data_IF_779087121536
#
_entry.id   IF_779087121536
#
_cell.length_a   1.000
_cell.length_b   1.000
_cell.length_c   1.000
_cell.angle_alpha   90.00
_cell.angle_beta   90.00
_cell.angle_gamma   90.00
#
_symmetry.space_group_name_H-M   'P 1'
#
loop_
_entity.id
_entity.type
_entity.pdbx_description
1 polymer ?
#
# COMPACT_ATOMS: atom_id res chain seq x y z
N UNK A 1 -6.53 23.02 -4.09
CA UNK A 1 -6.19 22.60 -2.36
C UNK A 1 -4.40 22.45 -2.84
N UNK A 2 -3.93 22.56 -1.58
CA UNK A 2 -2.66 22.47 -1.40
C UNK A 2 -1.94 21.13 -2.01
N UNK A 3 -0.66 20.87 -2.46
CA UNK A 3 -0.34 19.37 -2.93
C UNK A 3 -0.37 18.88 -1.41
N UNK A 4 0.15 19.64 -0.50
CA UNK A 4 0.74 18.83 0.72
C UNK A 4 -0.59 18.70 1.33
N UNK A 5 -1.67 18.96 1.48
CA UNK A 5 -3.10 18.74 2.16
C UNK A 5 -3.66 17.29 1.50
N UNK A 6 -3.51 17.46 -0.32
CA UNK A 6 -4.04 16.36 -0.81
C UNK A 6 -3.07 15.00 -0.58
N UNK A 7 -1.43 14.88 -0.55
CA UNK A 7 -0.55 14.12 -0.54
C UNK A 7 -1.33 13.47 1.04
N UNK A 8 -1.50 14.44 2.30
CA UNK A 8 -0.90 13.62 3.80
C UNK A 8 -2.75 13.28 3.49
N UNK A 9 -4.18 13.80 3.37
CA UNK A 9 -5.24 13.17 3.51
C UNK A 9 -5.27 11.96 2.67
N UNK A 10 -4.54 11.72 1.46
CA UNK A 10 -4.54 10.39 0.73
C UNK A 10 -3.46 9.04 1.58
N UNK A 11 -2.22 9.26 2.00
CA UNK A 11 -1.19 9.06 3.10
C UNK A 11 -1.75 8.44 3.99
N UNK A 12 -3.09 9.02 5.05
CA UNK A 12 -3.51 8.94 5.87
C UNK A 12 -4.87 7.75 5.74
N UNK A 13 -5.67 8.41 5.01
CA UNK A 13 -6.94 6.98 3.96
C UNK A 13 -6.14 5.65 3.82
N UNK A 14 -5.11 5.65 3.00
CA UNK A 14 -4.60 4.70 2.68
C UNK A 14 -4.08 3.49 3.92
N UNK A 15 -2.84 4.04 4.83
CA UNK A 15 -2.82 3.78 6.37
C UNK A 15 -3.88 3.03 6.98
N UNK A 16 -4.84 4.06 7.47
CA UNK A 16 -5.87 3.53 8.10
C UNK A 16 -7.01 2.89 7.43
N UNK A 17 -6.72 2.09 6.07
CA UNK A 17 -7.56 1.57 5.56
C UNK A 17 -6.80 0.03 5.51
N UNK A 18 -5.54 0.09 5.97
CA UNK A 18 -4.44 -0.85 6.73
C UNK A 18 -4.78 -1.11 7.79
N UNK A 19 -4.40 -0.06 8.47
CA UNK A 19 -4.16 -0.28 10.36
C UNK A 19 -5.62 -1.43 10.50
N UNK A 20 -6.98 -0.68 10.37
CA UNK A 20 -8.27 -1.36 10.69
C UNK A 20 -8.71 -2.50 10.42
N UNK A 21 -7.95 -3.52 9.52
CA UNK A 21 -8.19 -4.86 9.33
C UNK A 21 -6.90 -5.50 9.85
N UNK A 22 -5.84 -4.94 9.81
CA UNK A 22 -4.92 -5.61 10.30
C UNK A 22 -4.93 -7.00 12.00
N UNK A 23 -5.55 -6.08 12.82
CA UNK A 23 -5.38 -6.51 13.89
C UNK A 23 -6.81 -8.06 13.73
N UNK A 24 -7.91 -7.72 12.79
CA UNK A 24 -8.70 -8.82 12.79
C UNK A 24 -8.90 -9.54 11.84
N UNK A 25 -7.90 -9.35 10.79
CA UNK A 25 -7.56 -10.02 9.60
C UNK A 25 -7.10 -11.53 9.87
N UNK A 26 -6.56 -12.08 11.05
CA UNK A 26 -5.56 -13.32 11.25
C UNK A 26 -7.05 -14.44 12.19
N UNK A 27 -7.56 -13.11 13.09
CA UNK A 27 -8.88 -14.02 13.53
C UNK A 27 -9.76 -14.22 12.47
N UNK A 28 -10.28 -13.41 11.68
CA UNK A 28 -11.37 -13.94 10.42
C UNK A 28 -10.60 -14.73 9.42
N UNK A 29 -9.53 -15.38 9.30
CA UNK A 29 -8.95 -16.25 8.46
C UNK A 29 -9.22 -17.74 9.16
N UNK A 30 -8.66 -17.29 10.28
CA UNK A 30 -8.91 -18.57 11.78
C UNK A 30 -10.24 -18.94 11.37
N UNK A 31 -11.19 -18.04 11.97
CA UNK A 31 -12.89 -18.25 12.02
C UNK A 31 -13.24 -19.07 11.04
N UNK A 32 -12.27 -19.02 9.41
CA UNK A 32 -13.02 -19.31 8.49
C UNK A 32 -11.99 -20.81 8.02
N UNK A 33 -11.27 -21.41 9.17
CA UNK A 33 -10.63 -22.74 9.51
C UNK A 33 -9.53 -22.82 8.52
N UNK A 34 -8.41 -21.21 8.10
CA UNK A 34 -7.40 -21.52 8.23
C UNK A 34 -6.22 -21.81 9.37
N UNK A 35 -6.04 -22.58 9.15
CA UNK A 35 -4.55 -23.02 10.33
C UNK A 35 -3.38 -21.67 9.95
N UNK A 36 -2.62 -21.58 11.15
CA UNK A 36 -1.70 -20.69 11.22
C UNK A 36 -0.32 -20.80 10.20
N UNK A 37 -0.25 -22.12 9.46
CA UNK A 37 0.22 -22.50 8.69
C UNK A 37 0.06 -21.94 6.79
N UNK A 38 -1.16 -22.07 6.95
CA UNK A 38 -1.67 -21.54 5.68
C UNK A 38 -1.62 -20.42 5.86
N UNK A 39 -1.59 -19.12 6.61
CA UNK A 39 -1.82 -17.71 6.89
C UNK A 39 -0.23 -17.38 6.34
N UNK A 40 0.67 -18.51 7.30
CA UNK A 40 1.85 -17.56 7.10
C UNK A 40 2.15 -17.80 5.46
N UNK A 41 2.10 -19.08 4.85
CA UNK A 41 2.32 -19.12 3.31
C UNK A 41 1.60 -17.86 2.86
N UNK A 42 0.28 -17.43 3.22
CA UNK A 42 -0.31 -16.10 2.57
C UNK A 42 0.60 -15.06 2.49
N UNK A 43 1.15 -14.33 3.69
CA UNK A 43 1.43 -13.49 4.27
C UNK A 43 3.18 -13.87 3.22
N UNK A 44 3.50 -15.06 3.56
CA UNK A 44 4.33 -15.31 2.46
C UNK A 44 4.90 -15.13 1.24
N UNK A 45 3.61 -15.12 0.70
CA UNK A 45 3.69 -14.92 -0.93
C UNK A 45 3.41 -13.38 -0.92
N UNK A 46 2.89 -12.89 -0.28
CA UNK A 46 2.55 -11.48 -0.41
C UNK A 46 3.99 -11.07 -0.53
N UNK A 47 5.33 -11.36 1.03
CA UNK A 47 6.27 -10.53 0.86
C UNK A 47 7.04 -11.03 -0.19
N UNK A 48 6.81 -12.29 -0.69
CA UNK A 48 8.00 -12.73 -1.82
C UNK A 48 7.11 -11.83 -3.12
N UNK A 49 6.14 -11.55 -3.27
CA UNK A 49 5.55 -10.60 -4.60
C UNK A 49 6.31 -9.33 -4.39
N UNK A 50 6.20 -8.90 -3.54
CA UNK A 50 6.90 -7.59 -3.43
C UNK A 50 8.45 -7.25 -3.51
N UNK A 51 9.03 -8.25 -2.75
CA UNK A 51 10.53 -8.70 -3.23
C UNK A 51 10.58 -8.70 -4.48
N UNK A 52 10.02 -9.86 -5.38
CA UNK A 52 10.19 -9.76 -6.71
C UNK A 52 9.70 -8.65 -7.72
N UNK A 53 8.94 -7.74 -7.26
CA UNK A 53 8.18 -6.41 -8.15
C UNK A 53 8.85 -5.20 -7.53
N UNK A 54 9.55 -5.18 -6.35
CA UNK A 54 10.00 -4.06 -5.95
C UNK A 54 10.84 -3.29 -6.97
N UNK A 55 11.86 -4.36 -7.59
CA UNK A 55 12.97 -3.65 -8.66
C UNK A 55 12.34 -3.67 -9.93
N UNK A 56 11.47 -3.89 -10.67
CA UNK A 56 10.60 -3.34 -12.09
C UNK A 56 9.09 -2.47 -12.15
N UNK A 57 9.13 -2.59 -10.55
CA UNK A 57 7.83 -1.29 -10.07
C UNK A 57 8.55 -0.22 -10.10
N UNK A 58 9.77 0.38 -9.44
CA UNK A 58 10.54 1.33 -9.99
C UNK A 58 10.90 2.15 -11.18
N UNK A 59 10.80 0.68 -12.12
CA UNK A 59 11.15 1.18 -13.92
C UNK A 59 10.13 1.87 -14.27
N UNK A 60 8.55 0.72 -13.94
CA UNK A 60 7.53 1.07 -14.36
C UNK A 60 7.01 2.47 -13.96
N UNK A 61 7.19 3.03 -12.96
CA UNK A 61 6.32 4.20 -12.25
C UNK A 61 7.36 5.09 -13.23
N UNK A 62 8.99 4.96 -13.61
CA UNK A 62 9.76 6.15 -14.56
C UNK A 62 9.23 6.38 -16.08
N UNK A 63 8.71 5.31 -16.13
CA UNK A 63 8.43 5.08 -17.85
C UNK A 63 6.75 5.40 -17.71
N UNK A 64 5.85 4.64 -16.83
CA UNK A 64 4.03 5.13 -17.49
C UNK A 64 3.89 6.59 -16.26
N UNK A 65 4.29 6.92 -15.67
CA UNK A 65 4.09 8.06 -14.98
C UNK A 65 3.57 7.41 -13.25
N UNK A 66 4.31 8.49 -12.21
CA UNK A 66 4.01 8.03 -11.28
C UNK A 66 2.78 8.26 -10.67
N UNK A 67 2.01 8.90 -11.30
CA UNK A 67 0.71 9.33 -10.52
C UNK A 67 -0.34 8.10 -11.30
N UNK A 68 -0.09 7.78 -12.46
CA UNK A 68 -0.56 6.40 -12.75
C UNK A 68 -0.17 4.98 -12.05
N UNK A 69 1.26 4.81 -12.05
CA UNK A 69 1.34 3.67 -11.04
C UNK A 69 0.72 3.74 -9.85
N UNK A 70 0.84 4.73 -9.38
CA UNK A 70 -0.37 4.98 -8.04
C UNK A 70 -1.95 4.85 -7.88
N UNK A 71 -2.16 4.86 -9.54
CA UNK A 71 -3.59 4.55 -9.34
C UNK A 71 -3.44 2.66 -9.64
N UNK A 72 -3.03 2.38 -9.72
CA UNK A 72 -2.80 0.41 -10.41
C UNK A 72 -2.53 0.29 -9.16
N UNK A 73 -1.57 0.83 -8.12
CA UNK A 73 -1.17 0.33 -7.00
C UNK A 73 -2.60 0.20 -6.01
N UNK A 74 -3.64 1.31 -6.28
CA UNK A 74 -5.31 1.41 -5.30
C UNK A 74 -5.64 0.17 -6.27
N UNK A 75 -5.72 -0.23 -7.09
CA UNK A 75 -6.63 -0.48 -8.05
C UNK A 75 -6.26 -2.12 -7.30
N UNK A 76 -4.93 -2.83 -7.36
CA UNK A 76 -4.55 -3.64 -6.87
C UNK A 76 -5.19 -4.42 -5.49
N UNK A 77 -4.87 -2.96 -4.51
CA UNK A 77 -5.24 -3.20 -3.07
C UNK A 77 -6.92 -3.43 -3.44
N UNK A 78 -7.94 -2.82 -4.09
CA UNK A 78 -9.08 -2.56 -3.69
C UNK A 78 -9.42 -4.01 -4.52
N UNK A 79 -8.65 -4.33 -5.40
CA UNK A 79 -9.08 -6.14 -5.65
C UNK A 79 -8.63 -7.29 -4.91
N UNK A 80 -7.61 -6.78 -4.37
CA UNK A 80 -6.88 -8.09 -3.33
C UNK A 80 -8.43 -7.64 -1.91
N UNK A 81 -8.03 -6.50 -1.23
CA UNK A 81 -9.03 -6.86 -0.30
C UNK A 81 -10.50 -7.51 -0.63
N UNK A 82 -10.97 -6.85 -1.83
CA UNK A 82 -12.40 -7.76 -1.92
C UNK A 82 -12.33 -9.49 -2.57
N UNK A 83 -11.13 -9.94 -2.83
CA UNK A 83 -11.04 -10.97 -2.83
C UNK A 83 -10.84 -11.40 -1.65
N UNK A 84 -9.94 -11.42 -0.56
CA UNK A 84 -9.78 -11.21 1.27
C UNK A 84 -11.41 -11.55 1.65
N UNK A 85 -12.60 -10.98 1.05
CA UNK A 85 -14.11 -11.04 1.09
C UNK A 85 -14.62 -12.68 1.19
N UNK A 86 -14.15 -13.68 0.02
CA UNK A 86 -14.33 -14.72 -0.26
C UNK A 86 -13.36 -15.33 -0.23
N UNK A 87 -12.35 -15.01 0.58
CA UNK A 87 -11.44 -16.08 0.85
C UNK A 87 -11.44 -17.27 2.10
N UNK A 88 -12.26 -18.16 1.24
CA UNK A 88 -12.47 -19.50 1.61
C UNK A 88 -11.87 -21.21 1.38
N UNK A 89 -10.69 -20.90 0.49
CA UNK A 89 -9.90 -21.60 0.44
C UNK A 89 -7.92 -21.40 -0.10
N UNK A 90 -7.41 -21.74 0.61
CA UNK A 90 -5.79 -21.39 0.34
C UNK A 90 -5.89 -20.61 -0.75
N UNK A 91 -6.09 -21.39 -2.26
CA UNK A 91 -5.26 -20.66 -3.33
C UNK A 91 -6.48 -19.13 -3.33
N UNK A 92 -7.34 -18.97 -3.28
CA UNK A 92 -8.14 -17.34 -3.31
C UNK A 92 -7.65 -16.77 -2.07
N UNK A 93 -6.98 -16.87 -1.04
CA UNK A 93 -6.39 -15.97 -0.40
C UNK A 93 -4.90 -16.34 -0.52
N UNK A 94 -4.36 -16.90 -1.27
CA UNK A 94 -2.78 -16.71 -1.73
C UNK A 94 -3.34 -15.54 -2.89
N UNK A 95 -3.88 -15.93 -4.08
CA UNK A 95 -4.32 -14.90 -4.53
C UNK A 95 -4.65 -13.36 -4.35
N UNK A 96 -5.46 -13.47 -3.07
CA UNK A 96 -4.96 -11.63 -2.69
C UNK A 96 -4.54 -11.38 -1.95
N UNK A 97 -3.25 -12.12 -1.57
CA UNK A 97 -2.36 -12.12 -0.72
C UNK A 97 -1.12 -11.09 -1.97
N UNK A 98 -1.08 -12.01 -3.29
CA UNK A 98 -0.21 -11.83 -4.12
C UNK A 98 -0.64 -10.26 -4.68
N UNK A 99 -2.48 -10.13 -5.05
CA UNK A 99 -2.33 -9.04 -5.49
C UNK A 99 -2.28 -7.93 -4.58
N UNK A 100 -2.34 -7.85 -3.15
CA UNK A 100 -2.20 -6.91 -2.09
C UNK A 100 -0.14 -6.83 -1.98
N UNK A 101 0.19 -7.62 -2.49
CA UNK A 101 1.61 -7.42 -3.17
C UNK A 101 2.20 -6.73 -4.19
N UNK A 102 1.22 -7.16 -5.63
CA UNK A 102 1.80 -6.38 -5.85
C UNK A 102 1.22 -4.68 -5.91
N UNK A 103 0.17 -4.41 -4.87
CA UNK A 103 -0.11 -2.90 -4.63
C UNK A 103 0.99 -2.41 -3.92
N UNK A 104 1.36 -3.24 -3.32
CA UNK A 104 2.56 -2.64 -2.00
C UNK A 104 3.63 -2.48 -3.02
N UNK A 105 4.23 -3.08 -3.79
CA UNK A 105 5.15 -2.86 -4.38
C UNK A 105 5.29 -1.40 -5.61
N UNK A 106 3.82 -1.81 -6.27
CA UNK A 106 3.87 -0.52 -7.01
C UNK A 106 3.48 1.12 -6.03
N UNK A 107 3.12 0.75 -5.06
CA UNK A 107 3.30 1.95 -3.93
C UNK A 107 3.90 2.02 -3.20
N UNK A 108 5.22 1.64 -2.97
CA UNK A 108 6.41 2.02 -2.27
C UNK A 108 7.47 2.70 -3.06
N UNK A 109 7.38 3.75 -2.89
CA UNK A 109 7.91 5.02 -3.36
C UNK A 109 7.80 5.91 -4.84
N UNK A 110 6.66 5.04 -5.24
CA UNK A 110 5.86 6.25 -6.29
C UNK A 110 5.01 7.48 -5.93
N UNK A 111 4.37 7.12 -4.48
CA UNK A 111 3.83 8.14 -3.98
C UNK A 111 4.48 9.28 -3.57
N UNK A 112 5.68 9.03 -2.99
CA UNK A 112 6.42 9.76 -2.11
C UNK A 112 7.50 10.77 -3.23
N UNK A 113 7.87 10.04 -4.35
CA UNK A 113 8.40 10.59 -5.79
C UNK A 113 7.54 11.59 -6.45
N UNK A 114 6.11 11.05 -6.63
CA UNK A 114 5.30 12.20 -6.88
C UNK A 114 5.50 13.08 -5.71
N UNK A 115 5.23 13.60 -4.73
CA UNK A 115 5.04 14.19 -3.85
C UNK A 115 6.17 14.88 -3.62
N UNK A 116 7.15 14.53 -3.94
CA UNK A 116 8.71 15.28 -4.24
C UNK A 116 8.34 16.68 -5.60
N UNK A 117 7.76 15.42 -6.51
CA UNK A 117 8.63 16.67 -7.78
C UNK A 117 7.01 17.30 -7.80
N UNK A 118 5.84 17.49 -7.04
CA UNK A 118 4.51 17.90 -7.18
C UNK A 118 4.90 18.94 -6.06
N UNK A 119 5.77 18.79 -4.86
CA UNK A 119 5.97 19.77 -3.69
C UNK A 119 6.95 21.41 -4.64
N UNK A 120 7.74 20.47 -5.20
CA UNK A 120 9.12 21.20 -5.93
C UNK A 120 8.62 21.75 -7.06
N UNK A 121 7.64 21.71 -7.93
CA UNK A 121 6.60 22.24 -8.64
C UNK A 121 5.90 23.57 -8.48
N UNK A 122 4.75 23.38 -7.00
CA UNK A 122 4.33 24.41 -6.53
C UNK A 122 5.04 25.41 -5.03
N UNK A 123 5.85 24.66 -4.78
CA UNK A 123 6.52 25.59 -4.34
C UNK A 123 8.67 25.50 -3.96
N UNK A 124 9.13 25.58 -5.16
CA UNK A 124 10.53 25.55 -5.17
C UNK A 124 11.21 25.65 -3.65
N UNK A 125 11.21 26.58 -2.90
CA UNK A 125 11.43 26.34 -2.20
C UNK A 125 11.58 26.19 -0.63
N UNK A 126 10.18 25.29 -0.73
CA UNK A 126 10.01 24.22 0.60
C UNK A 126 10.65 23.45 0.68
N UNK A 127 10.65 23.54 2.32
CA UNK A 127 11.36 22.53 3.25
C UNK A 127 11.01 21.08 2.97
N UNK A 128 11.26 20.17 1.85
CA UNK A 128 11.01 18.57 1.43
C UNK A 128 11.58 18.22 3.10
N UNK A 129 12.30 18.30 3.47
CA UNK A 129 12.75 17.59 4.72
C UNK A 129 11.51 17.21 6.10
N UNK A 130 11.18 18.89 6.23
CA UNK A 130 10.26 19.25 7.14
C UNK A 130 8.74 18.37 6.80
N UNK A 131 8.78 18.53 5.23
CA UNK A 131 7.56 17.73 4.56
C UNK A 131 7.44 16.67 4.34
N UNK A 132 8.49 15.94 3.99
CA UNK A 132 8.42 14.26 4.53
C UNK A 132 8.58 13.61 6.06
N UNK A 133 9.15 14.49 6.70
CA UNK A 133 9.35 14.30 8.01
C UNK A 133 7.33 14.47 8.51
N UNK A 134 6.63 15.49 8.52
CA UNK A 134 5.42 15.40 8.74
C UNK A 134 4.50 14.74 8.06
N UNK A 135 4.85 13.99 7.10
CA UNK A 135 4.34 12.36 6.48
C UNK A 135 4.42 11.42 6.92
N UNK A 136 5.66 11.28 7.96
CA UNK A 136 5.74 9.94 8.33
C UNK A 136 4.85 10.15 10.04
N UNK A 137 4.91 11.32 10.34
CA UNK A 137 3.50 11.34 11.33
C UNK A 137 2.31 11.46 11.33
N UNK A 138 1.94 11.83 9.93
CA UNK A 138 0.76 11.58 9.55
C UNK A 138 0.17 9.95 8.93
N UNK A 139 1.13 9.03 9.03
CA UNK A 139 1.29 7.33 8.94
C UNK A 139 1.43 6.97 10.71
N UNK A 140 1.80 7.27 11.33
CA UNK A 140 2.01 6.80 12.88
C UNK A 140 0.64 7.47 13.37
N UNK A 141 -0.39 8.43 12.88
CA UNK A 141 -1.58 8.53 13.67
C UNK A 141 -2.70 7.78 12.96
N UNK A 142 -2.13 7.32 11.44
CA UNK A 142 -3.16 6.85 10.93
C UNK A 142 -2.75 5.29 11.74
N UNK A 143 -2.23 4.83 11.86
CA UNK A 143 -1.42 3.56 12.34
C UNK A 143 -1.68 3.11 13.64
N UNK A 144 -2.23 4.16 14.62
CA UNK A 144 -2.80 4.53 15.64
C UNK A 144 -4.09 3.93 16.10
N UNK A 145 -5.01 4.01 14.82
CA UNK A 145 -6.69 4.18 14.81
C UNK A 145 -6.91 2.45 14.43
#
# INVERSE_FOLDING_TARGET
MSVKRSYFLFLFLQWVAVALPLPLLILLLQARGFDLLQVGLAYGSYSLTIMVLELPTGGLADAIGRKRVAFLANLFALVGAFIVLFAFSLPVLLAAMICQGISRALSSGALDAWFVDALAAENPEADLQAALAQSGTVVLAALSL
#
